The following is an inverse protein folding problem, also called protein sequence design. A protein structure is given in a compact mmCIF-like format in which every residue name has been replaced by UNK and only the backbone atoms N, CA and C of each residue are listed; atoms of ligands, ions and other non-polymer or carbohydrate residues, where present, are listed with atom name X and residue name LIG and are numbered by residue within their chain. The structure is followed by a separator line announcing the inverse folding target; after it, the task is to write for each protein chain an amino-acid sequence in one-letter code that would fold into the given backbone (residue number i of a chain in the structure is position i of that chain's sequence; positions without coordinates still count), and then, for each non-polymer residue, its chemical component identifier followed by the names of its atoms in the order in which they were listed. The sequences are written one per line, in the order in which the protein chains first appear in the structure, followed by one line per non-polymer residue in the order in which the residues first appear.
data_IF_627046705295
#
_entry.id   IF_627046705295
#
_cell.length_a   1.000
_cell.length_b   1.000
_cell.length_c   1.000
_cell.angle_alpha   90.00
_cell.angle_beta   90.00
_cell.angle_gamma   90.00
#
_symmetry.space_group_name_H-M   'P 1'
#
loop_
_entity.id
_entity.type
_entity.pdbx_description
1 polymer ?
#
# COMPACT_ATOMS: atom_id res chain seq x y z
N UNK A 1 -17.58 -1.43 1.05
CA UNK A 1 -17.62 -2.50 0.24
C UNK A 1 -16.43 -2.35 -0.48
N UNK A 2 -15.55 -3.77 -0.46
CA UNK A 2 -14.17 -3.59 -1.33
C UNK A 2 -14.31 -4.11 -2.89
N UNK A 3 -13.87 -3.21 -3.45
CA UNK A 3 -14.10 -3.08 -5.22
C UNK A 3 -13.29 -3.83 -5.54
N UNK A 4 -13.17 -5.31 -5.73
CA UNK A 4 -11.89 -6.10 -6.10
C UNK A 4 -11.95 -6.10 -7.78
N UNK A 5 -11.83 -5.47 -8.67
CA UNK A 5 -12.46 -5.33 -10.16
C UNK A 5 -10.45 -5.44 -10.89
N UNK A 6 -9.51 -5.57 -10.11
CA UNK A 6 -7.83 -5.77 -10.30
C UNK A 6 -7.96 -6.70 -10.18
N UNK A 7 -6.65 -7.32 -11.31
CA UNK A 7 -6.38 -8.67 -11.40
C UNK A 7 -5.29 -9.20 -10.27
N UNK A 8 -5.01 -7.96 -9.53
CA UNK A 8 -4.03 -8.21 -8.65
C UNK A 8 -4.67 -7.18 -7.44
N UNK A 9 -4.58 -7.67 -6.32
CA UNK A 9 -5.33 -6.58 -5.20
C UNK A 9 -4.48 -7.08 -3.56
N UNK A 10 -3.46 -6.25 -3.19
CA UNK A 10 -3.14 -6.54 -1.71
C UNK A 10 -3.95 -5.35 -1.07
N UNK A 11 -4.40 -5.15 -0.36
CA UNK A 11 -5.53 -4.62 1.27
C UNK A 11 -4.12 -4.81 2.33
N UNK A 12 -4.19 -4.07 3.31
CA UNK A 12 -3.07 -4.27 4.83
C UNK A 12 -5.02 -3.60 6.01
N UNK A 13 -4.81 -4.84 6.83
CA UNK A 13 -5.16 -4.70 7.84
C UNK A 13 -4.74 -4.90 9.27
N UNK A 14 -4.93 -4.24 9.92
CA UNK A 14 -3.95 -4.10 11.46
C UNK A 14 -5.48 -3.59 12.41
N UNK A 15 -5.48 -5.29 13.37
CA UNK A 15 -6.47 -4.71 14.73
C UNK A 15 -8.09 -4.82 13.86
N UNK A 16 -8.53 -5.19 13.24
CA UNK A 16 -9.55 -5.13 12.17
C UNK A 16 -10.18 -3.65 11.80
N UNK A 17 -8.35 -2.75 11.79
CA UNK A 17 -8.89 -1.46 10.84
C UNK A 17 -8.08 -1.95 9.35
N UNK A 18 -8.66 -1.44 7.95
CA UNK A 18 -7.95 -1.14 7.12
C UNK A 18 -6.92 0.21 7.26
N UNK A 19 -5.47 -0.42 6.67
CA UNK A 19 -4.46 0.56 6.42
C UNK A 19 -4.47 1.10 5.00
N UNK A 20 -4.39 2.53 4.98
CA UNK A 20 -4.32 2.84 3.62
C UNK A 20 -2.62 3.43 3.49
N UNK A 21 -2.42 2.90 2.12
CA UNK A 21 -1.11 3.40 2.00
C UNK A 21 -0.89 4.45 0.57
N UNK A 22 -0.67 5.69 1.02
CA UNK A 22 -0.32 6.28 0.17
C UNK A 22 1.24 5.93 -0.76
N UNK A 23 0.99 5.71 -2.09
CA UNK A 23 2.12 5.12 -2.91
C UNK A 23 2.15 6.53 -3.74
N UNK A 24 1.52 7.28 -3.91
CA UNK A 24 1.37 8.16 -5.15
C UNK A 24 0.92 8.22 -6.14
N UNK A 25 -0.17 6.56 -6.50
CA UNK A 25 -0.54 6.42 -7.68
C UNK A 25 -1.98 6.90 -7.82
N UNK A 26 -2.64 7.60 -6.42
CA UNK A 26 -3.78 8.03 -6.00
C UNK A 26 -4.92 7.05 -6.10
N UNK A 27 -4.70 6.15 -5.63
CA UNK A 27 -5.39 4.86 -4.83
C UNK A 27 -4.75 4.81 -3.54
N UNK A 28 -5.31 4.63 -2.67
CA UNK A 28 -4.50 4.64 -1.18
C UNK A 28 -5.34 3.31 -0.60
N UNK A 29 -5.85 2.47 -1.14
CA UNK A 29 -7.02 1.60 -0.12
C UNK A 29 -5.96 0.03 -0.67
N UNK A 30 -5.49 0.36 -1.88
CA UNK A 30 -4.82 -1.20 -2.02
C UNK A 30 -3.46 -1.05 -3.39
N UNK A 31 -2.91 -1.66 -3.45
CA UNK A 31 -1.74 -2.03 -4.34
C UNK A 31 -2.59 -2.67 -5.40
N UNK A 32 -2.42 -2.78 -6.29
CA UNK A 32 -3.46 -3.05 -7.63
C UNK A 32 -2.30 -3.37 -9.07
N UNK A 33 -1.08 -3.60 -8.73
CA UNK A 33 -0.31 -4.36 -9.58
C UNK A 33 0.43 -5.00 -9.15
N UNK A 34 1.09 -5.80 -9.75
CA UNK A 34 2.61 -6.92 -9.45
C UNK A 34 3.80 -6.10 -8.54
N UNK A 35 4.06 -6.50 -7.63
CA UNK A 35 5.58 -5.76 -7.12
C UNK A 35 6.46 -6.74 -7.72
N UNK A 36 7.65 -6.31 -8.55
CA UNK A 36 8.78 -7.19 -9.18
C UNK A 36 9.90 -7.66 -8.01
N UNK A 37 10.56 -6.24 -7.22
CA UNK A 37 10.76 -6.21 -6.04
C UNK A 37 10.63 -6.66 -4.94
N UNK A 38 11.29 -7.94 -4.25
CA UNK A 38 10.64 -8.30 -2.73
C UNK A 38 10.90 -7.72 -1.69
N UNK A 39 12.00 -6.99 -2.36
CA UNK A 39 12.62 -5.42 -0.47
C UNK A 39 11.41 -4.72 -0.62
N UNK A 40 11.07 -4.48 -1.91
CA UNK A 40 10.34 -2.83 -2.27
C UNK A 40 8.82 -3.53 -1.03
N UNK A 41 8.43 -4.54 -1.48
CA UNK A 41 7.45 -5.19 -0.76
C UNK A 41 7.49 -5.46 1.36
N UNK A 42 8.92 -5.67 1.66
CA UNK A 42 9.13 -5.78 2.89
C UNK A 42 9.33 -4.67 3.45
N UNK A 43 9.82 -3.57 2.77
CA UNK A 43 9.76 -2.51 3.27
C UNK A 43 8.35 -1.91 3.22
N UNK A 44 7.99 -1.80 2.37
CA UNK A 44 6.03 -0.99 2.91
C UNK A 44 5.65 -2.17 3.76
N UNK A 45 5.23 -3.07 3.82
CA UNK A 45 4.83 -4.16 5.05
C UNK A 45 5.53 -3.67 6.84
N UNK A 46 6.75 -3.05 6.22
CA UNK A 46 7.24 -2.82 7.40
C UNK A 46 6.91 -1.36 7.75
N UNK A 47 6.65 -0.41 6.80
CA UNK A 47 6.14 0.65 7.44
C UNK A 47 4.82 0.79 7.31
N UNK A 48 4.00 -0.42 7.04
CA UNK A 48 2.24 -0.41 7.34
C UNK A 48 2.24 -0.84 8.84
N UNK A 49 3.11 -1.92 9.43
CA UNK A 49 3.57 -1.83 10.80
C UNK A 49 3.75 -1.17 11.79
N UNK A 50 4.71 -0.24 11.35
CA UNK A 50 5.40 1.10 12.65
C UNK A 50 4.31 1.33 12.28
N UNK A 51 3.54 2.20 11.09
CA UNK A 51 2.43 3.47 11.47
C UNK A 51 1.36 3.01 12.39
N UNK A 52 0.52 1.49 11.49
CA UNK A 52 -0.33 1.11 11.70
C UNK A 52 -0.02 0.72 13.69
N UNK A 53 0.60 0.39 14.26
CA UNK A 53 1.44 0.54 15.55
C UNK A 53 1.43 1.58 16.74
N UNK A 54 1.30 2.36 15.32
CA UNK A 54 1.28 4.11 16.01
C UNK A 54 -0.51 4.45 16.13
N UNK A 55 -1.67 3.77 15.62
CA UNK A 55 -2.57 4.20 15.28
C UNK A 55 -2.86 5.11 13.97
N UNK A 56 -1.90 4.91 13.36
CA UNK A 56 -2.37 5.69 11.94
C UNK A 56 -2.75 5.01 11.28
N UNK A 57 -4.22 5.19 10.39
CA UNK A 57 -5.00 4.71 9.17
C UNK A 57 -4.54 5.30 7.71
N UNK A 58 -3.55 5.64 7.66
CA UNK A 58 -2.96 6.22 6.56
C UNK A 58 -1.06 5.91 6.91
N UNK A 59 -0.61 5.34 6.08
CA UNK A 59 0.82 5.56 5.85
C UNK A 59 1.44 5.93 4.48
N UNK A 60 2.40 6.44 4.45
CA UNK A 60 3.44 7.20 3.26
C UNK A 60 4.36 5.89 3.39
N UNK A 61 4.08 5.60 1.48
CA UNK A 61 5.25 4.33 0.94
C UNK A 61 6.34 5.27 1.59
N UNK A 62 7.70 4.34 1.50
CA UNK A 62 9.15 4.53 1.61
C UNK A 62 9.34 5.19 0.00
N UNK A 63 8.99 4.62 -0.83
CA UNK A 63 8.89 5.01 -2.36
C UNK A 63 8.05 5.52 -2.59
N UNK A 64 8.25 6.27 -4.14
CA UNK A 64 6.83 6.81 -4.67
C UNK A 64 6.94 5.79 -5.98
N UNK A 65 5.70 5.43 -6.15
CA UNK A 65 5.65 4.78 -7.36
C UNK A 65 4.59 5.30 -8.39
N UNK A 66 4.17 7.23 -8.44
CA UNK A 66 3.85 8.07 -9.08
C UNK A 66 4.57 8.08 -10.75
N UNK A 67 5.69 8.02 -10.26
CA UNK A 67 6.11 7.95 -12.13
C UNK A 67 6.62 6.38 -13.01
N UNK A 68 5.71 5.42 -12.05
CA UNK A 68 5.82 4.05 -13.00
C UNK A 68 4.74 4.36 -14.51
N UNK A 69 4.03 5.66 -14.43
CA UNK A 69 3.16 5.58 -15.55
C UNK A 69 3.91 6.99 -16.25
N UNK A 70 4.74 7.45 -15.92
CA UNK A 70 5.90 8.50 -16.11
C UNK A 70 6.76 8.31 -17.22
N UNK A 71 6.77 8.25 -18.00
CA UNK A 71 7.65 7.97 -19.34
C UNK A 71 8.26 9.29 -19.48
#
# INVERSE_FOLDING_TARGET
MYELYDPCTVMFFFRNKHIMIDLGTGNNNKINWALKDKQEFIDIVETVYRGARKGRGLVISPKDYSTKYRY
#
